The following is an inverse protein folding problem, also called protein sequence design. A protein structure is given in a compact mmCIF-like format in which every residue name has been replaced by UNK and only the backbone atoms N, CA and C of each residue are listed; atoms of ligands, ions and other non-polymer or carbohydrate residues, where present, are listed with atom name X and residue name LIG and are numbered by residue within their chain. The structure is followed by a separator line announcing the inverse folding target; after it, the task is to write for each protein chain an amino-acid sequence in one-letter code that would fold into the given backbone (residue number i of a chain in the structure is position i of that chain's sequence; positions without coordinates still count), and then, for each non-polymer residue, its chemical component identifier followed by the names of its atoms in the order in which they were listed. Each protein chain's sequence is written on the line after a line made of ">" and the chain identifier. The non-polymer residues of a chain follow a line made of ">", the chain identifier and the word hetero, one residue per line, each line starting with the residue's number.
data_IF_360886905274
#
_entry.id   IF_360886905274
#
_cell.length_a   1.000
_cell.length_b   1.000
_cell.length_c   1.000
_cell.angle_alpha   90.00
_cell.angle_beta   90.00
_cell.angle_gamma   90.00
#
_symmetry.space_group_name_H-M   'P 1'
#
loop_
_entity.id
_entity.type
_entity.pdbx_description
1 polymer ?
#
# COMPACT_ATOMS: atom_id res chain seq x y z
N UNK A 1 -14.73 7.56 36.12
CA UNK A 1 -13.73 7.72 35.00
C UNK A 1 -13.53 6.28 34.96
N UNK A 2 -12.82 6.44 33.16
CA UNK A 2 -12.68 4.86 32.36
C UNK A 2 -11.77 5.19 31.39
N UNK A 3 -11.20 4.15 31.07
CA UNK A 3 -9.60 4.12 30.25
C UNK A 3 -10.20 3.05 29.31
N UNK A 4 -10.17 3.57 27.80
CA UNK A 4 -10.11 2.50 26.90
C UNK A 4 -8.18 1.86 26.19
N UNK A 5 -7.89 0.65 26.31
CA UNK A 5 -6.77 0.27 25.67
C UNK A 5 -6.98 -1.02 24.76
N UNK A 6 -6.47 -0.52 23.23
CA UNK A 6 -6.26 -1.13 22.13
C UNK A 6 -5.41 -1.71 22.25
N UNK A 7 -5.74 -3.49 22.10
CA UNK A 7 -4.83 -4.21 21.73
C UNK A 7 -4.73 -4.91 20.64
N UNK A 8 -3.59 -5.32 20.42
CA UNK A 8 -3.50 -5.78 18.81
C UNK A 8 -3.73 -4.50 17.62
N UNK A 9 -3.53 -3.46 17.57
CA UNK A 9 -3.89 -2.68 16.79
C UNK A 9 -2.84 -2.86 15.37
N UNK A 10 -3.99 -2.66 14.20
CA UNK A 10 -3.35 -2.66 13.19
C UNK A 10 -2.31 -1.54 12.48
N UNK A 11 -1.15 -1.44 12.35
CA UNK A 11 -0.53 -0.11 12.17
C UNK A 11 -0.44 0.36 10.64
N UNK A 12 -0.85 1.06 10.09
CA UNK A 12 -0.69 1.39 8.83
C UNK A 12 0.13 2.93 8.68
N UNK A 13 1.07 3.31 8.18
CA UNK A 13 1.69 4.63 7.95
C UNK A 13 1.86 5.31 6.78
N UNK A 14 1.08 6.36 7.24
CA UNK A 14 0.93 7.65 6.16
C UNK A 14 2.03 9.06 6.52
N UNK A 15 3.18 8.74 5.52
CA UNK A 15 3.78 9.65 4.99
C UNK A 15 3.62 10.55 4.31
N UNK A 16 4.89 12.13 3.65
CA UNK A 16 5.05 12.53 2.43
C UNK A 16 5.48 12.88 2.15
N UNK A 17 6.26 12.49 0.10
CA UNK A 17 7.50 12.57 -0.07
C UNK A 17 7.96 14.15 0.03
N UNK A 18 9.36 14.29 0.69
CA UNK A 18 9.78 15.60 0.84
C UNK A 18 9.87 16.66 -0.70
N UNK A 19 10.40 15.43 -1.91
CA UNK A 19 10.47 15.87 -3.16
C UNK A 19 9.70 15.81 -3.69
N UNK A 20 7.70 14.92 -3.25
CA UNK A 20 6.87 14.55 -4.28
C UNK A 20 6.75 15.49 -5.34
N UNK A 21 7.01 17.20 -5.86
CA UNK A 21 6.74 17.84 -6.88
C UNK A 21 7.77 17.83 -8.24
N UNK A 22 9.02 17.41 -7.30
CA UNK A 22 10.00 16.94 -8.24
C UNK A 22 9.80 15.84 -8.81
N UNK A 23 9.32 15.04 -8.02
CA UNK A 23 9.38 13.69 -8.20
C UNK A 23 7.95 12.99 -9.30
N UNK A 24 7.45 13.54 -9.35
CA UNK A 24 6.32 13.74 -9.80
C UNK A 24 6.38 14.53 -11.50
N UNK A 25 6.85 15.69 -11.23
CA UNK A 25 7.78 15.90 -12.48
C UNK A 25 8.49 15.48 -13.81
N UNK A 26 9.36 14.89 -12.74
CA UNK A 26 10.46 13.57 -13.21
C UNK A 26 9.77 12.25 -13.80
N UNK A 27 8.49 12.13 -12.86
CA UNK A 27 7.78 10.98 -13.84
C UNK A 27 7.44 11.13 -14.78
N UNK A 28 6.53 12.41 -15.12
CA UNK A 28 5.63 12.53 -16.26
C UNK A 28 7.20 12.83 -17.54
N UNK A 29 8.25 12.90 -17.57
CA UNK A 29 9.34 12.72 -18.59
C UNK A 29 9.47 11.73 -19.06
N UNK A 30 8.94 10.23 -18.20
CA UNK A 30 9.20 9.11 -18.56
C UNK A 30 8.49 8.24 -18.31
N UNK A 31 6.47 8.97 -18.20
CA UNK A 31 6.15 8.28 -18.22
C UNK A 31 5.67 7.21 -19.87
N UNK A 32 6.33 8.18 -20.69
CA UNK A 32 5.84 7.45 -22.26
C UNK A 32 6.47 5.86 -22.23
N UNK A 33 7.65 5.58 -21.29
CA UNK A 33 8.14 4.60 -21.41
C UNK A 33 7.53 3.54 -21.02
N UNK A 34 6.61 3.51 -20.23
CA UNK A 34 5.81 2.42 -19.42
C UNK A 34 4.70 1.91 -20.72
N UNK A 35 4.63 0.40 -20.35
CA UNK A 35 3.58 0.01 -21.41
C UNK A 35 2.39 -0.48 -20.45
N UNK A 36 1.20 0.04 -20.57
CA UNK A 36 0.11 0.21 -19.68
C UNK A 36 -0.89 -0.91 -20.61
N UNK A 37 -1.75 -1.66 -19.55
CA UNK A 37 -2.58 -2.62 -19.78
C UNK A 37 -4.06 -2.70 -18.84
N UNK A 38 -5.34 -3.05 -19.12
CA UNK A 38 -6.49 -3.06 -18.62
C UNK A 38 -5.96 -3.93 -17.13
N UNK A 39 -6.40 -3.53 -15.77
CA UNK A 39 -5.75 -4.57 -14.65
C UNK A 39 -6.72 -5.53 -14.95
N UNK A 40 -5.97 -7.01 -14.24
CA UNK A 40 -6.72 -8.12 -14.27
C UNK A 40 -7.63 -8.33 -13.14
N UNK A 41 -7.50 -7.35 -12.31
CA UNK A 41 -7.93 -7.38 -11.07
C UNK A 41 -9.39 -6.27 -11.02
N UNK A 42 -9.68 -5.42 -12.27
CA UNK A 42 -10.57 -4.21 -12.49
C UNK A 42 -10.76 -4.41 -13.71
N UNK A 43 -12.24 -3.57 -14.00
CA UNK A 43 -12.81 -3.43 -15.46
C UNK A 43 -12.18 -2.81 -15.76
N UNK A 44 -11.59 -1.65 -15.26
CA UNK A 44 -10.95 0.05 -16.72
C UNK A 44 -9.87 0.55 -15.78
N UNK A 45 -9.15 0.13 -14.42
CA UNK A 45 -8.05 1.09 -14.19
C UNK A 45 -7.14 0.20 -15.20
N UNK A 46 -5.74 0.82 -15.58
CA UNK A 46 -4.58 0.52 -15.75
C UNK A 46 -3.78 0.48 -14.87
N UNK A 47 -2.45 -0.73 -14.81
CA UNK A 47 -1.30 -0.98 -14.44
C UNK A 47 -0.55 -0.94 -15.69
N UNK A 48 0.97 -1.08 -15.33
CA UNK A 48 1.88 -0.97 -16.11
C UNK A 48 2.12 -2.65 -16.46
N UNK A 49 2.72 -3.26 -17.86
CA UNK A 49 2.77 -4.48 -18.25
C UNK A 49 3.58 -5.13 -17.28
N UNK A 50 4.85 -4.58 -16.68
CA UNK A 50 6.01 -5.18 -15.95
C UNK A 50 5.43 -4.55 -14.58
N UNK A 51 6.60 -5.44 -13.51
CA UNK A 51 6.17 -4.73 -12.02
C UNK A 51 7.73 -4.50 -12.00
N UNK A 52 8.36 -3.68 -12.99
CA UNK A 52 9.86 -3.70 -12.21
C UNK A 52 10.42 -2.33 -12.35
N UNK A 53 9.04 -1.29 -12.25
CA UNK A 53 9.60 0.17 -12.49
C UNK A 53 10.59 0.50 -11.53
N UNK A 54 10.86 0.24 -10.67
CA UNK A 54 11.91 0.73 -9.58
C UNK A 54 13.18 0.03 -10.10
N UNK A 55 13.21 -0.34 -11.11
CA UNK A 55 14.75 -0.68 -11.62
C UNK A 55 14.79 0.61 -12.72
N UNK A 56 14.11 1.41 -13.06
CA UNK A 56 14.11 2.48 -13.84
C UNK A 56 14.91 2.95 -13.36
N UNK A 57 16.36 3.59 -13.79
CA UNK A 57 17.42 4.49 -13.39
C UNK A 57 16.74 5.73 -13.12
N UNK A 58 16.34 6.33 -14.31
CA UNK A 58 15.79 7.73 -13.79
C UNK A 58 14.65 8.11 -12.95
N UNK A 59 14.12 6.94 -11.93
CA UNK A 59 13.44 7.28 -10.63
C UNK A 59 14.37 6.59 -9.17
N UNK A 60 15.68 6.44 -9.72
CA UNK A 60 16.27 5.99 -8.64
C UNK A 60 15.89 6.98 -7.19
N UNK A 61 15.96 8.38 -7.68
CA UNK A 61 15.84 9.37 -6.42
C UNK A 61 14.45 9.39 -5.95
N UNK A 62 12.95 8.80 -6.46
CA UNK A 62 12.23 8.66 -6.19
C UNK A 62 11.78 7.39 -4.98
N UNK A 63 12.83 6.06 -5.82
CA UNK A 63 12.38 4.81 -5.22
C UNK A 63 13.74 5.50 -3.96
N UNK A 64 14.51 6.27 -3.85
CA UNK A 64 15.81 6.07 -2.60
C UNK A 64 14.65 6.86 -1.32
N UNK A 65 13.53 7.86 -1.69
CA UNK A 65 13.64 8.64 -0.38
C UNK A 65 11.83 7.41 -0.30
N UNK A 66 11.15 6.40 -1.05
CA UNK A 66 10.71 5.77 -0.52
C UNK A 66 10.75 4.80 0.25
N UNK A 67 12.45 4.26 0.22
CA UNK A 67 12.85 3.49 0.83
C UNK A 67 13.57 3.59 2.28
N UNK A 68 13.05 5.28 2.47
CA UNK A 68 13.67 6.03 3.42
C UNK A 68 12.66 5.58 4.20
N UNK A 69 11.13 6.15 3.75
CA UNK A 69 9.76 6.01 4.23
C UNK A 69 9.57 4.68 4.85
N UNK A 70 9.46 3.27 4.08
CA UNK A 70 9.73 2.02 4.53
C UNK A 70 10.66 1.93 5.54
N UNK A 71 11.86 1.95 5.56
CA UNK A 71 12.54 2.14 7.15
C UNK A 71 11.95 2.87 8.17
N UNK A 72 11.65 3.80 8.20
CA UNK A 72 11.31 4.55 8.93
C UNK A 72 9.85 3.51 9.61
N UNK A 73 8.80 3.12 8.53
CA UNK A 73 8.13 2.69 9.07
C UNK A 73 8.57 1.05 10.16
N UNK A 74 9.60 0.15 9.39
CA UNK A 74 9.68 -0.65 10.09
C UNK A 74 10.60 -0.40 11.27
N UNK A 75 11.73 0.07 11.59
CA UNK A 75 12.71 0.14 12.45
C UNK A 75 12.02 1.72 13.30
N UNK A 76 11.53 2.43 12.79
CA UNK A 76 11.33 3.92 14.05
C UNK A 76 9.49 3.66 14.87
N UNK A 77 8.62 3.07 13.57
CA UNK A 77 7.33 3.15 14.04
C UNK A 77 7.03 1.21 14.85
N UNK A 78 7.30 0.18 13.47
CA UNK A 78 7.03 -0.75 14.11
C UNK A 78 8.32 -1.59 15.02
N UNK A 79 9.22 -0.76 15.28
CA UNK A 79 10.68 -1.33 16.24
C UNK A 79 11.15 -2.44 15.96
N UNK A 80 11.53 -2.85 14.66
CA UNK A 80 12.00 -4.42 14.65
C UNK A 80 13.52 -3.47 14.83
N UNK A 81 14.46 -4.67 15.04
CA UNK A 81 15.83 -4.36 15.16
C UNK A 81 16.23 -4.31 13.67
N UNK A 82 17.70 -3.50 13.63
CA UNK A 82 18.09 -2.91 11.98
C UNK A 82 18.81 -4.43 11.96
N UNK A 83 18.78 -5.18 11.60
CA UNK A 83 19.53 -6.80 11.41
C UNK A 83 18.69 -7.30 9.71
N UNK A 84 18.11 -6.37 9.33
CA UNK A 84 17.37 -6.55 8.15
C UNK A 84 17.84 -5.70 6.79
N UNK A 85 17.74 -6.29 5.85
CA UNK A 85 18.05 -5.19 4.15
C UNK A 85 16.54 -5.02 3.83
N UNK A 86 16.10 -3.96 3.42
CA UNK A 86 14.76 -3.65 2.76
C UNK A 86 14.98 -3.95 1.40
N UNK A 87 14.00 -4.46 0.76
CA UNK A 87 14.17 -5.15 -0.68
C UNK A 87 12.79 -4.61 -0.92
N UNK A 88 12.85 -4.17 -2.15
CA UNK A 88 11.70 -3.44 -3.55
C UNK A 88 11.75 -5.05 -4.46
N UNK A 89 10.52 -6.14 -4.10
CA UNK A 89 10.43 -6.90 -5.27
C UNK A 89 9.43 -6.82 -6.35
N UNK A 90 8.72 -5.95 -6.16
CA UNK A 90 7.87 -5.80 -7.10
C UNK A 90 7.53 -4.34 -7.14
N UNK A 91 7.28 -3.41 -8.51
CA UNK A 91 7.09 -1.95 -8.40
C UNK A 91 5.89 -1.88 -9.52
N UNK A 92 5.36 -1.16 -9.89
CA UNK A 92 3.74 -0.99 -10.85
C UNK A 92 3.58 0.11 -10.55
N UNK A 93 2.85 0.61 -11.49
CA UNK A 93 1.68 2.02 -11.94
C UNK A 93 0.24 1.29 -11.84
N UNK A 94 -0.46 2.58 -11.12
CA UNK A 94 -1.96 1.99 -11.40
C UNK A 94 -2.26 3.41 -11.37
N UNK A 95 -3.25 3.39 -12.75
CA UNK A 95 -3.51 4.24 -13.05
C UNK A 95 -5.20 4.45 -12.88
N UNK A 96 -6.07 5.35 -12.52
CA UNK A 96 -7.58 5.39 -12.98
C UNK A 96 -8.20 6.33 -13.46
N UNK A 97 -8.80 7.14 -14.50
CA UNK A 97 -9.12 7.94 -15.01
C UNK A 97 -10.68 7.96 -14.92
N UNK A 98 -11.74 6.99 -14.46
CA UNK A 98 -12.63 7.02 -14.48
C UNK A 98 -13.03 6.56 -13.24
N UNK A 99 -14.51 7.31 -12.50
CA UNK A 99 -14.91 7.04 -11.11
C UNK A 99 -15.02 5.50 -10.68
N UNK A 100 -15.01 4.77 -11.81
CA UNK A 100 -15.35 3.23 -11.98
C UNK A 100 -14.24 2.22 -12.01
N UNK A 101 -13.43 2.94 -12.35
CA UNK A 101 -11.89 2.53 -11.74
C UNK A 101 -11.54 1.77 -10.84
N UNK A 102 -12.09 0.88 -9.70
CA UNK A 102 -11.62 0.49 -8.94
C UNK A 102 -11.25 -1.02 -8.80
N UNK A 103 -10.21 -1.15 -7.78
CA UNK A 103 -9.46 -2.58 -7.55
C UNK A 103 -10.08 -3.35 -6.10
N UNK A 104 -10.46 -4.55 -6.63
CA UNK A 104 -11.41 -5.10 -5.90
C UNK A 104 -11.02 -5.68 -4.48
N UNK A 105 -11.20 -6.17 -3.57
CA UNK A 105 -10.33 -6.81 -2.14
C UNK A 105 -9.72 -8.00 -2.43
N UNK A 106 -8.28 -7.88 -2.23
CA UNK A 106 -7.04 -8.49 -2.16
C UNK A 106 -6.30 -7.90 -1.24
N UNK A 107 -4.88 -8.81 -1.15
CA UNK A 107 -3.98 -8.70 -0.42
C UNK A 107 -2.72 -9.32 -1.21
N UNK A 108 -1.45 -9.06 -0.82
CA UNK A 108 -0.09 -9.29 -1.49
C UNK A 108 0.35 -10.73 -0.43
N UNK A 109 0.10 -11.72 -0.80
CA UNK A 109 0.94 -13.10 -0.62
C UNK A 109 2.43 -13.35 -0.42
N UNK A 110 3.28 -12.93 -0.87
CA UNK A 110 4.61 -12.48 -1.40
C UNK A 110 5.57 -11.69 -0.96
N UNK A 111 5.04 -10.95 -0.46
CA UNK A 111 5.62 -9.92 0.58
C UNK A 111 5.58 -9.27 1.70
N UNK A 112 5.49 -8.77 3.13
CA UNK A 112 5.93 -8.51 3.97
C UNK A 112 5.28 -6.78 3.92
N UNK A 113 5.30 -6.23 3.37
CA UNK A 113 4.75 -4.36 3.46
C UNK A 113 4.61 -4.68 2.17
N UNK A 114 3.41 -3.74 1.95
CA UNK A 114 2.88 -3.25 0.34
C UNK A 114 3.24 -1.76 0.60
N UNK A 115 3.04 -1.19 -0.45
CA UNK A 115 3.10 0.44 -0.59
C UNK A 115 2.44 1.04 -1.30
N UNK A 116 1.72 2.14 -1.19
CA UNK A 116 1.33 2.97 -2.68
C UNK A 116 1.59 4.57 -2.51
N UNK A 117 2.73 4.81 -3.47
CA UNK A 117 3.01 6.61 -3.37
C UNK A 117 1.99 6.75 -4.42
N UNK A 118 1.51 7.86 -3.93
CA UNK A 118 0.79 9.02 -4.78
C UNK A 118 1.32 9.74 -5.86
N UNK A 119 1.72 9.47 -6.78
CA UNK A 119 2.09 10.56 -7.92
C UNK A 119 1.01 11.87 -8.21
N UNK A 120 -0.33 11.68 -8.40
CA UNK A 120 -1.28 12.62 -8.90
C UNK A 120 -2.62 12.25 -8.23
N UNK A 121 -3.32 12.60 -7.53
CA UNK A 121 -4.71 12.62 -7.32
C UNK A 121 -5.43 13.81 -6.92
N UNK A 122 -6.10 14.07 -8.24
CA UNK A 122 -6.86 15.02 -8.33
C UNK A 122 -8.32 15.15 -7.52
N UNK A 123 -9.09 16.11 -6.79
CA UNK A 123 -10.05 16.10 -6.16
C UNK A 123 -11.09 14.95 -6.59
N UNK A 124 -11.43 14.37 -5.46
CA UNK A 124 -12.80 13.35 -5.45
C UNK A 124 -11.94 12.18 -5.87
N UNK A 125 -10.25 12.02 -6.30
CA UNK A 125 -10.09 10.42 -6.29
C UNK A 125 -10.13 9.03 -5.25
N UNK A 126 -10.19 8.24 -6.31
CA UNK A 126 -10.26 7.27 -5.09
C UNK A 126 -9.44 6.90 -3.98
N UNK A 127 -10.42 6.36 -3.20
CA UNK A 127 -9.66 6.26 -1.85
C UNK A 127 -9.11 4.47 -1.61
N UNK A 128 -8.15 4.52 -0.56
CA UNK A 128 -7.77 3.47 -0.26
C UNK A 128 -8.58 2.71 1.05
N UNK A 129 -8.80 1.24 1.20
CA UNK A 129 -10.03 1.03 1.77
C UNK A 129 -9.60 -0.30 2.29
N UNK A 130 -9.20 -0.24 3.52
CA UNK A 130 -8.94 -1.80 4.42
C UNK A 130 -9.94 -2.20 5.15
N UNK A 131 -9.94 -3.61 5.19
CA UNK A 131 -10.89 -4.55 5.55
C UNK A 131 -10.27 -4.81 7.24
N UNK A 132 -11.23 -4.45 7.89
CA UNK A 132 -10.55 -4.86 9.65
C UNK A 132 -10.14 -6.51 9.62
N UNK A 133 -9.21 -6.79 10.20
CA UNK A 133 -8.46 -8.22 9.82
C UNK A 133 -9.09 -8.69 11.34
N UNK A 134 -9.59 -8.06 12.28
CA UNK A 134 -10.05 -7.91 13.60
C UNK A 134 -11.39 -8.23 13.75
N UNK A 135 -12.49 -9.17 14.03
CA UNK A 135 -13.69 -9.13 13.73
C UNK A 135 -14.17 -9.17 15.47
N UNK A 136 -13.10 -8.96 16.57
CA UNK A 136 -13.28 -9.16 17.76
C UNK A 136 -14.25 -7.93 18.55
N UNK A 137 -13.98 -6.83 17.75
CA UNK A 137 -15.22 -5.93 18.62
C UNK A 137 -16.27 -5.80 18.06
N UNK A 138 -17.05 -6.69 17.13
CA UNK A 138 -18.28 -7.08 16.57
C UNK A 138 -19.35 -7.62 17.77
N UNK A 139 -19.91 -6.75 18.62
CA UNK A 139 -20.66 -7.39 19.69
C UNK A 139 -21.72 -8.21 18.76
N UNK A 140 -21.99 -8.45 17.28
CA UNK A 140 -23.40 -9.19 16.68
C UNK A 140 -22.08 -9.99 15.70
N UNK A 141 -22.63 -11.47 15.80
CA UNK A 141 -21.93 -12.36 14.39
C UNK A 141 -22.91 -11.71 13.50
N UNK A 142 -22.43 -11.49 12.25
CA UNK A 142 -23.31 -11.46 11.21
C UNK A 142 -23.43 -10.08 10.86
N UNK A 143 -23.31 -8.81 11.98
CA UNK A 143 -23.37 -7.63 11.24
C UNK A 143 -22.47 -7.19 10.13
N UNK A 144 -22.26 -7.71 9.55
CA UNK A 144 -21.62 -7.20 8.02
C UNK A 144 -22.69 -7.71 6.95
N UNK A 145 -23.93 -7.97 7.03
CA UNK A 145 -25.48 -7.78 6.15
C UNK A 145 -25.74 -6.63 5.60
N UNK A 146 -25.51 -6.15 4.24
CA UNK A 146 -26.25 -4.92 4.14
C UNK A 146 -27.76 -4.59 4.06
N UNK A 147 -28.26 -5.98 5.07
CA UNK A 147 -29.95 -5.81 5.51
C UNK A 147 -30.46 -5.29 6.43
N UNK A 148 -29.43 -5.12 7.80
CA UNK A 148 -29.47 -5.07 8.91
C UNK A 148 -28.98 -3.47 8.88
N UNK A 149 -29.83 -1.81 9.17
CA UNK A 149 -29.68 -0.79 9.72
C UNK A 149 -28.85 -1.22 10.74
N UNK A 150 -27.64 -0.93 10.61
CA UNK A 150 -26.78 -0.65 11.86
C UNK A 150 -26.71 -0.17 13.14
N UNK A 151 -26.78 -0.95 13.91
CA UNK A 151 -27.21 -0.88 15.12
C UNK A 151 -26.10 0.52 15.52
N UNK A 152 -24.96 0.75 14.81
CA UNK A 152 -23.94 1.20 15.36
C UNK A 152 -24.44 3.38 14.77
N UNK A 153 -24.47 4.10 16.01
CA UNK A 153 -24.65 5.62 15.73
C UNK A 153 -23.65 6.21 15.40
N UNK A 154 -22.72 5.81 15.42
CA UNK A 154 -21.35 6.78 15.23
C UNK A 154 -20.05 5.05 14.75
N UNK A 155 -19.60 5.38 13.47
CA UNK A 155 -17.95 4.33 13.11
C UNK A 155 -17.28 5.12 13.75
N UNK A 156 -16.30 4.34 14.24
CA UNK A 156 -14.86 5.05 14.67
C UNK A 156 -14.27 3.48 14.56
N UNK A 157 -12.62 3.91 14.60
CA UNK A 157 -11.77 2.83 14.87
C UNK A 157 -12.02 1.67 15.44
N UNK A 158 -12.77 1.64 16.62
CA UNK A 158 -13.35 0.40 17.73
C UNK A 158 -14.42 -0.44 16.89
N UNK A 159 -15.37 0.06 16.51
CA UNK A 159 -16.46 -0.81 15.38
C UNK A 159 -16.75 -0.78 14.21
N UNK A 160 -15.70 -0.66 13.13
CA UNK A 160 -15.96 -0.20 12.04
C UNK A 160 -15.14 -1.50 11.36
N UNK A 161 -15.58 -1.89 10.56
CA UNK A 161 -15.52 -2.90 9.70
C UNK A 161 -14.66 -3.12 8.51
N UNK A 162 -14.24 -1.47 8.49
CA UNK A 162 -13.54 -1.33 7.15
C UNK A 162 -13.15 0.52 7.66
N UNK A 163 -11.79 0.62 7.03
CA UNK A 163 -11.38 1.67 7.16
C UNK A 163 -10.50 2.69 5.69
N UNK A 164 -10.83 4.19 5.77
CA UNK A 164 -10.44 4.51 4.44
C UNK A 164 -9.79 5.25 4.86
N UNK A 165 -8.58 5.64 3.57
CA UNK A 165 -7.56 7.08 3.40
C UNK A 165 -7.97 7.47 2.24
N UNK A 166 -8.05 8.72 2.28
CA UNK A 166 -8.20 9.62 0.75
C UNK A 166 -6.93 10.45 1.00
N UNK A 167 -6.17 9.64 0.02
CA UNK A 167 -4.25 9.63 -0.10
C UNK A 167 -4.30 11.53 -0.93
N UNK A 168 -3.48 11.97 -0.56
CA UNK A 168 -2.98 13.38 -1.24
C UNK A 168 -1.80 13.12 -2.21
N UNK A 169 -1.86 14.02 -3.50
CA UNK A 169 -0.74 13.96 -4.13
C UNK A 169 0.73 13.89 -2.77
N UNK A 170 1.74 13.20 -3.49
CA UNK A 170 2.90 13.10 -2.42
C UNK A 170 2.66 11.93 -1.49
N UNK A 171 1.77 11.41 -0.81
CA UNK A 171 1.65 10.79 -0.03
C UNK A 171 2.22 9.33 -0.58
N UNK A 172 3.06 8.74 0.41
CA UNK A 172 2.79 7.08 1.02
C UNK A 172 2.66 6.68 1.99
N UNK A 173 1.78 5.53 1.50
CA UNK A 173 0.79 4.84 2.35
C UNK A 173 1.64 3.21 2.66
N UNK A 174 1.94 2.92 3.74
CA UNK A 174 2.82 1.29 4.09
C UNK A 174 1.85 0.71 5.24
N UNK A 175 1.50 -0.11 4.18
CA UNK A 175 0.48 -1.37 5.40
C UNK A 175 1.49 -2.84 5.60
N UNK A 176 1.45 -3.90 6.06
CA UNK A 176 1.43 -5.20 6.32
C UNK A 176 0.88 -5.71 4.93
N UNK A 177 1.30 -6.49 3.99
CA UNK A 177 1.09 -6.86 2.86
C UNK A 177 -0.26 -7.99 3.31
N UNK A 178 -0.71 -8.72 3.85
CA UNK A 178 -1.48 -9.56 3.90
C UNK A 178 -2.95 -8.74 4.82
N UNK A 179 -2.53 -7.41 4.84
CA UNK A 179 -3.79 -6.58 5.26
C UNK A 179 -4.84 -6.43 4.03
N UNK A 180 -6.10 -6.98 3.80
CA UNK A 180 -6.80 -6.90 2.58
C UNK A 180 -7.31 -5.28 2.43
N UNK A 181 -7.36 -4.81 1.21
CA UNK A 181 -7.37 -3.61 0.70
C UNK A 181 -7.90 -3.87 -0.74
N UNK A 182 -8.65 -2.52 -0.95
CA UNK A 182 -9.46 -2.06 -1.97
C UNK A 182 -9.37 -0.66 -2.61
N UNK A 183 -9.61 -0.39 -3.85
CA UNK A 183 -9.66 1.44 -4.06
C UNK A 183 -10.87 1.24 -4.27
N UNK A 184 -11.69 2.08 -3.66
CA UNK A 184 -13.01 2.89 -3.86
C UNK A 184 -13.48 3.85 -4.76
N UNK A 185 -14.18 4.59 -5.04
CA UNK A 185 -14.63 6.09 -5.78
C UNK A 185 -15.13 6.65 -4.49
N UNK A 186 -15.03 7.76 -4.37
CA UNK A 186 -15.23 8.50 -3.39
C UNK A 186 -16.56 9.59 -3.91
N UNK A 187 -16.24 9.66 -5.43
CA UNK A 187 -17.57 10.32 -5.84
C UNK A 187 -18.15 9.96 -7.54
N UNK A 188 -18.93 9.91 -7.89
CA UNK A 188 -19.13 10.14 -9.46
C UNK A 188 -18.43 11.27 -10.13
N UNK A 189 -18.65 12.41 -9.26
CA UNK A 189 -17.54 13.94 -9.86
C UNK A 189 -15.88 13.69 -9.90
N UNK A 190 -15.79 12.46 -10.03
CA UNK A 190 -14.21 12.38 -10.12
C UNK A 190 -13.54 12.52 -11.77
N UNK A 191 -12.76 13.29 -11.76
CA UNK A 191 -12.20 14.31 -12.93
C UNK A 191 -10.75 13.91 -13.13
N UNK A 192 -9.94 13.41 -14.45
CA UNK A 192 -8.90 13.60 -14.42
C UNK A 192 -7.80 12.23 -14.06
N UNK A 193 -6.85 12.40 -13.58
CA UNK A 193 -6.21 10.92 -13.61
C UNK A 193 -5.38 10.54 -12.35
N UNK A 194 -6.11 9.50 -11.73
CA UNK A 194 -5.41 9.32 -10.55
C UNK A 194 -4.14 8.71 -10.62
N UNK A 195 -2.46 9.02 -10.35
CA UNK A 195 -1.57 7.57 -10.63
C UNK A 195 -1.03 7.55 -9.30
N UNK A 196 -0.70 6.00 -9.43
CA UNK A 196 0.03 5.76 -8.28
C UNK A 196 1.34 4.62 -8.10
N UNK A 197 2.19 4.42 -7.57
CA UNK A 197 3.35 3.71 -7.60
C UNK A 197 2.84 2.55 -6.28
N UNK A 198 2.52 1.29 -6.97
CA UNK A 198 2.45 0.38 -5.74
C UNK A 198 3.46 -0.46 -6.17
N UNK A 199 3.79 -1.11 -4.78
CA UNK A 199 5.00 -1.76 -4.58
C UNK A 199 5.15 -2.49 -3.50
N UNK A 200 5.83 -4.16 -3.62
CA UNK A 200 5.93 -5.21 -2.59
C UNK A 200 7.14 -5.10 -2.08
N UNK A 201 7.39 -5.42 -1.20
CA UNK A 201 9.07 -5.48 0.04
C UNK A 201 8.80 -6.57 0.56
N UNK A 202 10.01 -7.24 0.55
CA UNK A 202 10.76 -7.92 1.72
C UNK A 202 11.87 -7.61 2.34
N UNK A 203 11.83 -8.30 3.74
CA UNK A 203 12.80 -8.47 4.63
C UNK A 203 14.06 -9.05 4.35
N UNK A 204 15.11 -8.62 3.99
CA UNK A 204 15.98 -9.98 4.12
C UNK A 204 17.05 -9.71 5.13
N UNK A 205 17.54 -10.74 5.81
CA UNK A 205 18.65 -10.84 6.83
C UNK A 205 19.92 -9.99 6.44
N UNK A 206 20.04 -9.20 6.79
CA UNK A 206 21.73 -8.38 6.23
C UNK A 206 23.17 -9.91 7.17
N UNK A 207 24.04 -9.88 6.38
CA UNK A 207 24.73 -10.92 6.31
C UNK A 207 25.79 -11.12 8.03
N UNK A 208 25.98 -10.25 8.21
CA UNK A 208 26.32 -10.62 9.68
C UNK A 208 24.87 -10.86 10.94
N UNK A 209 23.45 -11.31 10.12
CA UNK A 209 22.80 -11.59 11.11
C UNK A 209 22.10 -13.21 10.43
N UNK A 210 22.68 -13.61 9.93
CA UNK A 210 22.46 -15.15 9.24
C UNK A 210 21.97 -16.67 10.41
N UNK A 211 22.42 -15.47 11.37
CA UNK A 211 22.03 -16.90 12.53
C UNK A 211 20.53 -16.72 13.01
N UNK A 212 19.92 -15.66 13.05
CA UNK A 212 18.17 -15.39 13.04
C UNK A 212 17.93 -16.40 12.19
N UNK A 213 16.55 -17.15 13.25
CA UNK A 213 15.41 -17.61 12.14
C UNK A 213 14.27 -16.74 11.16
N UNK A 214 14.34 -15.72 11.65
CA UNK A 214 13.32 -15.19 11.03
C UNK A 214 13.89 -14.09 9.49
N UNK A 215 13.02 -14.02 8.70
CA UNK A 215 13.39 -13.06 7.47
C UNK A 215 14.00 -13.56 6.08
N UNK A 216 14.13 -13.45 5.20
CA UNK A 216 14.67 -14.11 4.15
C UNK A 216 15.94 -14.32 4.19
N UNK A 217 16.56 -14.89 3.74
CA UNK A 217 18.23 -15.33 3.58
C UNK A 217 18.14 -14.36 2.43
N UNK A 218 19.37 -13.92 1.95
CA UNK A 218 19.72 -13.15 0.90
C UNK A 218 19.66 -13.77 -0.48
N UNK A 219 19.28 -13.50 -1.72
CA UNK A 219 18.99 -14.24 -2.60
C UNK A 219 20.35 -14.99 -3.14
N UNK A 220 21.47 -14.17 -2.88
CA UNK A 220 22.56 -15.08 -3.40
C UNK A 220 23.16 -16.14 -2.46
N UNK A 221 22.34 -16.74 -1.82
CA UNK A 221 22.55 -18.00 -1.21
C UNK A 221 21.34 -18.88 -1.75
N UNK A 222 20.47 -18.55 -2.64
CA UNK A 222 19.44 -19.40 -3.13
C UNK A 222 20.21 -20.46 -4.44
N UNK A 223 19.78 -21.66 -4.60
CA UNK A 223 20.09 -22.17 -5.88
C UNK A 223 18.75 -22.43 -6.34
N UNK A 224 19.14 -22.35 -7.63
CA UNK A 224 18.12 -22.59 -8.84
C UNK A 224 18.22 -24.02 -9.01
N UNK A 225 17.16 -24.42 -9.05
CA UNK A 225 16.92 -25.89 -9.83
C UNK A 225 15.86 -26.08 -11.33
N UNK A 226 16.59 -26.37 -12.38
CA UNK A 226 15.70 -25.68 -13.36
C UNK A 226 15.62 -27.21 -14.12
#
# INVERSE_FOLDING_TARGET
>A
MYQTINIFPTTIYVGELENHLQHKNKFYDVDSEFNYRNSQWDVTSENTFDSFIHLNQSLDSLFSEIVLHIKKYIFDVLEYKDIFDVVITKSWLSRARQAEDQIKWHNHSTSHISFSYYIDTPPNSHCIKFLNPHNFNSLFAGNNTSTIKSSIENYNEFNSSTFHINPKQGNIILFPSSLRHRTEKVSDSFKGERLAIIGDVILVLKENNLGYSQGYVNPKYWKLYS
#
